data_IF_838550469133
#
_entry.id   IF_838550469133
#
_cell.length_a   1.000
_cell.length_b   1.000
_cell.length_c   1.000
_cell.angle_alpha   90.00
_cell.angle_beta   90.00
_cell.angle_gamma   90.00
#
_symmetry.space_group_name_H-M   'P 1'
#
loop_
_entity.id
_entity.type
_entity.pdbx_description
1 polymer ?
#
# COMPACT_ATOMS: atom_id res chain seq x y z
N UNK A 1 -45.97 18.57 28.37
CA UNK A 1 -44.26 18.40 27.42
C UNK A 1 -44.09 17.54 26.78
N UNK A 2 -43.82 18.44 25.54
CA UNK A 2 -43.78 18.08 24.04
C UNK A 2 -42.56 17.28 24.19
N UNK A 3 -42.35 16.41 23.67
CA UNK A 3 -40.83 15.28 23.16
C UNK A 3 -40.92 16.12 21.73
N UNK A 4 -39.38 16.76 22.07
CA UNK A 4 -39.04 17.26 20.72
C UNK A 4 -38.74 16.27 20.05
N UNK A 5 -38.69 16.92 18.73
CA UNK A 5 -38.57 16.01 17.32
C UNK A 5 -36.97 14.94 17.66
N UNK A 6 -36.94 14.04 17.57
CA UNK A 6 -35.39 13.47 17.48
C UNK A 6 -34.96 13.99 16.57
N UNK A 7 -34.00 14.50 15.47
CA UNK A 7 -33.27 14.96 14.79
C UNK A 7 -33.25 13.73 14.05
N UNK A 8 -32.95 13.02 13.08
CA UNK A 8 -32.34 12.09 11.92
C UNK A 8 -31.17 12.41 12.41
N UNK A 9 -30.52 10.52 12.90
CA UNK A 9 -29.38 10.89 12.06
C UNK A 9 -28.88 10.85 11.11
N UNK A 10 -27.88 11.90 10.37
CA UNK A 10 -27.77 11.85 9.10
C UNK A 10 -27.09 10.29 8.49
N UNK A 11 -27.49 9.62 7.74
CA UNK A 11 -27.10 8.69 7.25
C UNK A 11 -26.01 8.50 7.08
N UNK A 12 -25.16 7.49 7.11
CA UNK A 12 -23.68 7.54 7.04
C UNK A 12 -23.52 7.62 6.07
N UNK A 13 -22.94 8.70 5.03
CA UNK A 13 -22.27 8.93 3.40
C UNK A 13 -21.34 7.69 3.20
N UNK A 14 -20.59 6.92 4.02
CA UNK A 14 -19.68 6.42 4.03
C UNK A 14 -20.49 4.75 3.55
N UNK A 15 -19.58 3.53 2.66
CA UNK A 15 -20.58 2.86 2.53
C UNK A 15 -20.43 2.06 3.83
N UNK A 16 -21.27 0.90 4.04
CA UNK A 16 -21.91 -0.16 4.90
C UNK A 16 -20.23 -0.64 5.44
N UNK A 17 -20.18 -0.55 6.88
CA UNK A 17 -18.98 -0.86 7.71
C UNK A 17 -17.88 -0.85 7.06
N UNK A 18 -17.69 0.88 6.34
CA UNK A 18 -16.46 1.49 5.64
C UNK A 18 -16.35 2.15 7.47
N UNK A 19 -15.25 2.53 8.19
CA UNK A 19 -14.92 3.45 8.80
C UNK A 19 -13.87 4.54 8.26
N UNK A 20 -13.75 5.60 8.29
CA UNK A 20 -12.65 6.82 8.79
C UNK A 20 -11.53 6.53 9.30
N UNK A 21 -10.57 6.76 8.99
CA UNK A 21 -9.44 7.09 10.16
C UNK A 21 -9.02 8.18 9.72
N UNK A 22 -8.10 8.83 11.16
CA UNK A 22 -7.69 10.11 12.14
C UNK A 22 -8.81 10.70 12.73
N UNK A 23 -8.16 11.27 13.10
CA UNK A 23 -8.71 12.62 14.29
C UNK A 23 -8.60 13.75 13.86
N UNK A 24 -8.65 14.57 14.34
CA UNK A 24 -8.71 16.05 14.14
C UNK A 24 -8.26 16.61 13.23
N UNK A 25 -7.03 16.05 12.29
CA UNK A 25 -6.00 15.89 11.29
C UNK A 25 -7.55 15.69 9.59
N UNK A 26 -8.16 14.56 10.17
CA UNK A 26 -8.76 13.78 9.17
C UNK A 26 -9.65 14.92 7.68
N UNK A 27 -10.11 14.62 6.73
CA UNK A 27 -10.77 15.55 6.06
C UNK A 27 -11.95 14.44 6.09
N UNK A 28 -12.89 15.31 6.09
CA UNK A 28 -14.31 14.36 6.09
C UNK A 28 -14.68 13.82 4.89
N UNK A 29 -15.21 12.79 4.65
CA UNK A 29 -15.44 11.74 3.23
C UNK A 29 -16.84 12.45 3.01
N UNK A 30 -17.39 13.33 2.26
CA UNK A 30 -18.93 13.41 1.52
C UNK A 30 -19.20 12.46 0.55
N UNK A 31 -20.32 12.36 0.08
CA UNK A 31 -20.69 11.85 -1.00
C UNK A 31 -19.68 12.45 -2.68
N UNK A 32 -19.76 13.73 -2.45
CA UNK A 32 -18.55 14.35 -3.41
C UNK A 32 -17.48 13.00 -3.67
N UNK A 33 -16.51 13.40 -2.80
CA UNK A 33 -15.39 12.87 -2.69
C UNK A 33 -15.45 11.06 -2.41
N UNK A 34 -16.45 10.58 -2.52
CA UNK A 34 -16.43 8.98 -2.45
C UNK A 34 -17.05 8.91 -4.09
N UNK A 35 -17.56 9.65 -4.72
CA UNK A 35 -18.16 9.65 -6.09
C UNK A 35 -17.67 9.07 -6.59
N UNK A 36 -16.20 9.10 -7.33
CA UNK A 36 -15.40 8.19 -7.86
C UNK A 36 -15.18 6.87 -7.87
N UNK A 37 -15.71 6.89 -6.76
CA UNK A 37 -15.30 5.22 -6.28
C UNK A 37 -16.31 4.65 -5.76
N UNK A 38 -17.20 4.79 -5.95
CA UNK A 38 -18.47 4.26 -5.79
C UNK A 38 -19.43 4.28 -7.00
N UNK A 39 -19.48 5.38 -8.20
CA UNK A 39 -20.54 5.28 -8.68
C UNK A 39 -19.75 4.07 -10.15
N UNK A 40 -20.91 3.60 -11.18
CA UNK A 40 -20.30 2.52 -11.88
C UNK A 40 -20.27 3.47 -13.13
N UNK A 41 -20.74 4.52 -13.09
CA UNK A 41 -20.84 5.92 -14.31
C UNK A 41 -19.13 6.06 -15.28
N UNK A 42 -18.25 5.66 -14.37
CA UNK A 42 -16.57 6.31 -14.44
C UNK A 42 -16.20 4.94 -14.76
N UNK A 43 -15.25 5.11 -15.59
CA UNK A 43 -14.16 4.39 -15.73
C UNK A 43 -13.09 4.30 -14.67
N UNK A 44 -12.69 3.73 -14.29
CA UNK A 44 -11.28 3.58 -14.04
C UNK A 44 -9.98 3.37 -14.31
N UNK A 45 -8.97 3.69 -13.94
CA UNK A 45 -7.47 2.96 -14.48
C UNK A 45 -6.97 2.13 -13.00
N UNK A 46 -6.64 0.92 -13.33
CA UNK A 46 -5.98 0.20 -12.14
C UNK A 46 -4.21 0.12 -12.59
N UNK A 47 -3.63 0.61 -11.82
CA UNK A 47 -1.90 0.79 -11.60
C UNK A 47 -1.49 -0.42 -10.64
N UNK A 48 -0.80 -0.91 -10.75
CA UNK A 48 -0.23 -2.18 -10.05
C UNK A 48 1.29 -1.99 -10.18
N UNK A 49 2.28 -1.64 -9.35
CA UNK A 49 3.41 -1.26 -9.19
C UNK A 49 4.33 -1.85 -8.59
N UNK A 50 4.48 -2.78 -8.74
CA UNK A 50 6.04 -3.99 -8.60
C UNK A 50 6.88 -3.36 -8.30
N UNK A 51 7.93 -3.51 -7.46
CA UNK A 51 9.20 -3.07 -7.18
C UNK A 51 9.84 -4.30 -5.91
N UNK A 52 11.23 -4.12 -5.98
CA UNK A 52 12.16 -5.04 -5.11
C UNK A 52 13.37 -3.98 -4.54
N UNK A 53 13.31 -4.40 -2.98
CA UNK A 53 14.61 -3.88 -2.78
C UNK A 53 15.13 -4.82 -1.78
N UNK A 54 16.50 -4.96 -1.44
CA UNK A 54 17.49 -5.75 -0.66
C UNK A 54 17.06 -6.48 0.58
N UNK A 55 15.92 -5.14 1.20
CA UNK A 55 15.72 -4.53 2.81
C UNK A 55 15.19 -6.09 2.79
N UNK A 56 14.31 -6.36 1.74
CA UNK A 56 13.42 -8.08 1.99
C UNK A 56 14.60 -9.03 1.77
N UNK A 57 15.80 -9.08 1.81
CA UNK A 57 16.68 -9.89 1.89
C UNK A 57 16.93 -10.50 3.13
N UNK A 58 16.11 -9.86 4.63
CA UNK A 58 16.58 -9.77 5.90
C UNK A 58 15.55 -10.79 6.45
N UNK A 59 15.90 -12.26 7.16
CA UNK A 59 15.17 -12.77 7.62
C UNK A 59 14.36 -12.32 8.70
N UNK A 60 13.10 -12.78 7.93
CA UNK A 60 12.25 -12.44 9.02
C UNK A 60 11.50 -10.96 9.31
N UNK A 61 12.27 -10.47 7.99
CA UNK A 61 11.56 -9.01 7.84
C UNK A 61 10.29 -8.33 7.41
N UNK A 62 9.70 -9.14 6.94
CA UNK A 62 8.62 -9.38 5.59
C UNK A 62 7.71 -10.85 5.61
N UNK A 63 6.07 -10.42 5.76
CA UNK A 63 5.22 -12.17 5.65
C UNK A 63 4.99 -11.91 4.05
N UNK A 64 5.57 -11.29 3.40
CA UNK A 64 5.25 -11.40 2.01
C UNK A 64 6.62 -12.73 1.37
N UNK A 65 6.62 -13.60 2.00
CA UNK A 65 6.85 -15.08 1.68
C UNK A 65 8.25 -15.46 2.82
N UNK A 66 7.80 -16.86 3.15
CA UNK A 66 8.36 -17.51 3.95
C UNK A 66 10.17 -17.20 4.31
N UNK A 67 10.81 -17.48 2.70
CA UNK A 67 12.41 -16.98 2.41
C UNK A 67 12.75 -15.91 1.86
N UNK A 68 13.87 -15.67 1.95
CA UNK A 68 14.50 -14.80 1.19
C UNK A 68 14.54 -14.86 -0.40
N UNK A 69 14.65 -16.28 -0.91
CA UNK A 69 14.19 -17.02 -1.73
C UNK A 69 13.10 -16.95 -2.39
N UNK A 70 11.79 -16.93 -1.83
CA UNK A 70 10.65 -17.00 -2.23
C UNK A 70 10.22 -15.36 -2.12
N UNK A 71 10.19 -14.50 -1.12
CA UNK A 71 9.95 -12.93 -1.58
C UNK A 71 11.28 -12.31 -2.59
N UNK A 72 11.58 -12.96 -3.34
CA UNK A 72 12.35 -12.11 -4.99
C UNK A 72 11.14 -12.86 -5.55
N UNK A 73 10.47 -13.44 -5.55
CA UNK A 73 9.03 -13.67 -6.27
C UNK A 73 7.33 -13.57 -6.28
N UNK A 74 7.88 -12.69 -5.10
CA UNK A 74 6.54 -12.58 -4.19
C UNK A 74 5.53 -11.63 -5.10
N UNK A 75 5.94 -10.46 -5.58
CA UNK A 75 5.62 -9.57 -6.82
C UNK A 75 5.03 -10.13 -8.05
N UNK A 76 6.02 -10.99 -8.94
CA UNK A 76 5.44 -11.36 -10.11
C UNK A 76 4.35 -12.76 -9.92
N UNK A 77 4.88 -13.42 -8.55
CA UNK A 77 3.40 -14.19 -8.27
C UNK A 77 2.10 -13.98 -8.47
N UNK A 78 2.21 -12.66 -7.78
CA UNK A 78 0.77 -11.98 -6.89
C UNK A 78 0.57 -11.40 -8.60
N UNK A 79 1.45 -10.83 -9.10
CA UNK A 79 1.09 -9.67 -10.15
C UNK A 79 -0.05 -10.74 -11.50
N UNK A 80 1.05 -12.19 -11.47
CA UNK A 80 0.51 -13.12 -12.59
C UNK A 80 -0.98 -13.82 -12.13
N UNK A 81 -1.49 -13.47 -10.44
CA UNK A 81 -2.32 -14.23 -10.30
C UNK A 81 -3.34 -13.14 -10.25
N UNK A 82 -3.23 -11.66 -10.17
CA UNK A 82 -3.91 -10.82 -10.74
C UNK A 82 -4.46 -10.71 -12.27
N UNK A 83 -3.58 -10.58 -12.78
CA UNK A 83 -3.64 -10.67 -14.35
C UNK A 83 -4.59 -11.48 -14.83
N UNK A 84 -4.10 -12.87 -14.28
CA UNK A 84 -4.48 -14.18 -15.30
C UNK A 84 -5.48 -15.21 -14.56
N UNK A 85 -5.87 -14.94 -12.79
CA UNK A 85 -6.47 -15.46 -11.91
C UNK A 85 -5.78 -16.63 -11.33
N UNK A 86 -6.57 -17.81 -10.75
CA UNK A 86 -6.25 -18.95 -10.23
C UNK A 86 -5.98 -19.77 -11.18
N UNK A 87 -4.86 -19.85 -12.23
CA UNK A 87 -4.28 -20.64 -13.21
C UNK A 87 -4.23 -22.29 -12.52
N UNK A 88 -4.35 -23.49 -13.30
CA UNK A 88 -3.55 -24.66 -12.87
C UNK A 88 -2.56 -24.82 -13.02
N UNK A 89 -1.50 -23.84 -14.03
CA UNK A 89 -0.07 -23.97 -13.89
C UNK A 89 0.46 -22.34 -13.85
N UNK A 90 1.47 -21.67 -12.97
CA UNK A 90 1.94 -20.77 -13.43
C UNK A 90 2.96 -20.70 -13.52
N UNK A 91 3.92 -19.73 -13.81
CA UNK A 91 5.19 -19.82 -13.96
C UNK A 91 5.93 -19.14 -12.71
N UNK A 92 5.10 -18.47 -12.08
CA UNK A 92 5.77 -18.04 -10.59
C UNK A 92 4.76 -18.67 -9.90
N UNK A 93 5.94 -19.67 -8.78
CA UNK A 93 5.15 -19.99 -7.56
C UNK A 93 4.61 -18.88 -6.24
N UNK A 94 3.58 -18.93 -6.10
CA UNK A 94 3.41 -18.46 -4.53
C UNK A 94 3.92 -19.00 -3.82
N UNK A 95 4.18 -17.68 -3.02
CA UNK A 95 5.37 -18.16 -1.86
C UNK A 95 3.83 -19.17 -0.97
N UNK A 96 4.34 -20.23 -0.22
CA UNK A 96 3.53 -20.69 0.75
C UNK A 96 3.30 -20.18 2.12
N UNK A 97 2.26 -19.82 1.68
CA UNK A 97 1.17 -19.04 3.20
C UNK A 97 0.69 -19.32 4.49
N UNK A 98 1.05 -18.93 5.45
CA UNK A 98 0.31 -19.37 6.94
C UNK A 98 -1.14 -19.59 6.13
N UNK A 99 -1.71 -18.56 5.48
CA UNK A 99 -3.02 -18.48 5.41
C UNK A 99 -3.57 -19.22 4.09
N UNK A 100 -2.63 -19.60 3.29
CA UNK A 100 -3.09 -20.22 2.31
C UNK A 100 -3.62 -19.24 0.63
N UNK A 101 -3.77 -18.61 1.13
CA UNK A 101 -4.19 -17.73 -0.28
C UNK A 101 -3.60 -15.88 -0.35
N UNK A 102 -3.17 -15.73 -1.68
CA UNK A 102 -2.49 -14.44 -1.72
C UNK A 102 -3.62 -13.61 -1.99
N UNK A 103 -2.98 -12.36 -1.38
CA UNK A 103 -4.89 -11.36 -1.29
C UNK A 103 -4.71 -10.72 -3.10
N UNK A 104 -3.43 -11.11 -3.65
CA UNK A 104 -3.50 -10.81 -4.98
C UNK A 104 -4.96 -11.64 -5.50
N UNK A 105 -5.76 -13.15 -5.41
CA UNK A 105 -6.63 -13.27 -5.59
C UNK A 105 -7.84 -12.65 -5.18
N UNK A 106 -7.93 -11.99 -4.36
CA UNK A 106 -9.57 -10.69 -4.16
C UNK A 106 -9.22 -9.53 -4.77
N UNK A 107 -7.98 -8.85 -5.35
CA UNK A 107 -7.66 -8.05 -6.02
C UNK A 107 -7.88 -8.23 -7.42
N UNK A 108 -7.54 -9.78 -7.56
CA UNK A 108 -8.38 -10.24 -9.04
C UNK A 108 -9.70 -10.35 -9.53
N UNK A 109 -10.54 -10.87 -8.40
CA UNK A 109 -12.23 -10.75 -8.43
C UNK A 109 -12.51 -9.50 -8.23
N UNK A 110 -11.79 -8.52 -7.43
CA UNK A 110 -12.33 -7.38 -7.54
C UNK A 110 -11.84 -6.57 -9.17
N UNK A 111 -11.17 -6.26 -9.59
CA UNK A 111 -10.70 -6.28 -10.93
C UNK A 111 -11.85 -7.00 -11.95
N UNK A 112 -12.00 -7.69 -11.78
CA UNK A 112 -13.18 -8.72 -12.70
C UNK A 112 -14.78 -7.85 -12.89
N UNK A 113 -14.53 -8.42 -11.58
CA UNK A 113 -15.89 -7.35 -10.57
C UNK A 113 -16.32 -6.00 -11.86
N UNK A 114 -14.86 -5.06 -11.60
CA UNK A 114 -15.35 -3.54 -11.69
C UNK A 114 -14.49 -3.70 -13.40
N UNK A 115 -14.43 -4.65 -13.63
CA UNK A 115 -13.87 -4.69 -15.50
C UNK A 115 -12.84 -3.94 -15.84
N UNK A 116 -12.03 -4.07 -14.60
CA UNK A 116 -10.54 -3.22 -14.41
C UNK A 116 -9.47 -4.03 -15.32
N UNK A 117 -8.60 -3.62 -16.05
CA UNK A 117 -7.57 -4.34 -16.57
C UNK A 117 -6.40 -3.34 -16.32
N UNK A 118 -5.63 -4.44 -15.26
CA UNK A 118 -4.54 -3.88 -14.38
C UNK A 118 -3.28 -3.37 -15.86
N UNK A 119 -2.96 -2.29 -15.79
CA UNK A 119 -1.93 -1.70 -15.87
C UNK A 119 -0.48 -2.08 -14.92
N UNK A 120 0.25 -2.38 -14.89
CA UNK A 120 1.78 -3.36 -14.34
C UNK A 120 2.86 -2.33 -14.94
N UNK A 121 3.62 -1.66 -13.75
CA UNK A 121 4.67 -1.08 -14.14
C UNK A 121 5.44 -2.22 -12.78
N UNK A 122 6.80 -2.45 -13.71
CA UNK A 122 7.64 -3.27 -13.15
C UNK A 122 8.99 -2.83 -12.53
N UNK A 123 9.56 -3.29 -11.59
CA UNK A 123 10.74 -1.92 -11.32
C UNK A 123 11.58 -2.61 -10.26
N UNK A 124 13.10 -2.51 -10.88
CA UNK A 124 13.68 -3.47 -10.07
C UNK A 124 13.50 -4.94 -9.60
N UNK A 125 13.44 -5.25 -10.41
CA UNK A 125 12.64 -6.72 -10.15
C UNK A 125 13.64 -7.96 -9.98
N UNK A 126 14.36 -8.92 -9.27
CA UNK A 126 15.38 -9.82 -9.50
C UNK A 126 14.98 -10.81 -11.02
N UNK A 127 13.71 -10.95 -11.27
CA UNK A 127 13.40 -11.78 -12.88
C UNK A 127 12.41 -10.66 -13.66
N UNK A 128 12.48 -10.90 -15.04
CA UNK A 128 12.06 -10.22 -15.86
C UNK A 128 10.40 -10.83 -15.57
N UNK A 129 9.38 -9.83 -15.90
CA UNK A 129 7.67 -10.38 -15.53
C UNK A 129 7.61 -10.89 -17.41
N UNK A 130 6.98 -12.25 -17.43
CA UNK A 130 6.59 -12.83 -18.51
C UNK A 130 4.68 -12.10 -19.35
N UNK A 131 4.50 -11.33 -18.65
CA UNK A 131 3.23 -10.45 -18.60
C UNK A 131 3.32 -8.83 -19.45
N UNK A 132 2.17 -8.51 -19.71
CA UNK A 132 2.61 -6.74 -20.41
C UNK A 132 3.03 -6.31 -19.64
N UNK A 133 3.69 -5.09 -18.87
CA UNK A 133 3.87 -4.48 -18.37
C UNK A 133 4.77 -3.38 -19.16
N UNK A 134 4.84 -1.90 -17.97
CA UNK A 134 5.22 -0.67 -18.57
C UNK A 134 6.78 -0.57 -18.20
N UNK A 135 7.20 -0.33 -19.65
CA UNK A 135 8.68 -0.38 -19.47
C UNK A 135 9.31 0.92 -18.91
N UNK A 136 9.52 1.19 -17.38
CA UNK A 136 9.89 2.38 -16.65
C UNK A 136 11.21 2.77 -16.49
N UNK A 137 12.04 1.48 -16.66
CA UNK A 137 13.69 1.19 -16.39
C UNK A 137 13.94 0.12 -17.01
N UNK A 138 15.20 0.10 -17.14
CA UNK A 138 15.94 -1.59 -17.83
C UNK A 138 15.61 -2.08 -16.82
N UNK A 139 15.72 -3.39 -17.04
CA UNK A 139 14.68 -4.44 -16.50
C UNK A 139 16.57 -5.19 -15.41
N UNK A 140 17.85 -4.87 -16.11
CA UNK A 140 18.64 -5.35 -15.45
C UNK A 140 19.12 -4.09 -14.26
N UNK A 141 18.39 -3.07 -13.81
CA UNK A 141 18.65 -2.50 -13.01
C UNK A 141 18.92 -2.85 -11.39
N UNK A 142 17.81 -4.26 -11.51
CA UNK A 142 17.71 -4.79 -10.16
C UNK A 142 17.10 -4.20 -9.22
N UNK A 143 17.04 -4.55 -7.79
CA UNK A 143 16.76 -4.09 -6.79
C UNK A 143 17.42 -2.83 -5.83
N UNK A 144 16.50 -2.17 -5.38
CA UNK A 144 17.18 -0.60 -4.47
C UNK A 144 18.28 -1.86 -3.63
N UNK A 145 19.30 -1.06 -3.12
CA UNK A 145 20.07 -1.61 -2.01
C UNK A 145 19.57 -2.04 -0.80
N UNK A 146 19.55 -2.68 0.23
CA UNK A 146 19.45 -2.36 1.48
C UNK A 146 19.20 -1.09 1.86
N UNK A 147 18.05 -0.51 2.48
CA UNK A 147 17.78 0.79 3.58
C UNK A 147 19.08 0.72 4.02
N UNK A 148 19.56 -0.35 5.02
CA UNK A 148 20.34 0.21 6.18
C UNK A 148 22.05 0.52 5.30
N UNK A 149 22.17 0.25 3.93
CA UNK A 149 23.56 0.83 3.90
C UNK A 149 23.50 2.78 3.44
N UNK A 150 22.23 3.12 3.39
CA UNK A 150 22.19 4.80 3.57
C UNK A 150 22.13 5.18 2.32
N UNK A 151 22.01 4.33 0.97
CA UNK A 151 22.22 4.74 -0.17
C UNK A 151 21.77 3.74 -0.98
N UNK A 152 20.21 3.63 -1.12
CA UNK A 152 19.60 2.82 -1.28
C UNK A 152 19.26 3.00 -2.87
N UNK A 153 19.44 3.52 -3.66
CA UNK A 153 19.30 3.91 -4.73
C UNK A 153 20.45 5.18 -5.19
N UNK A 154 20.75 5.16 -6.62
CA UNK A 154 21.44 6.50 -7.41
C UNK A 154 20.68 7.03 -7.27
N UNK A 155 21.03 8.64 -7.16
CA UNK A 155 20.35 9.99 -7.44
C UNK A 155 19.29 9.75 -8.92
N UNK A 156 20.37 9.45 -10.11
CA UNK A 156 19.95 9.66 -11.31
C UNK A 156 19.00 8.30 -11.24
N UNK A 157 18.26 7.29 -10.90
CA UNK A 157 17.98 6.16 -10.89
C UNK A 157 16.22 6.58 -10.42
N UNK A 158 16.53 7.50 -8.96
CA UNK A 158 15.39 8.16 -8.31
C UNK A 158 14.89 9.43 -9.26
N UNK A 159 15.68 10.11 -9.35
CA UNK A 159 15.19 10.92 -10.73
C UNK A 159 14.55 10.58 -12.24
N UNK A 160 14.81 9.35 -12.37
CA UNK A 160 14.22 8.75 -14.07
C UNK A 160 13.23 8.38 -13.69
N UNK A 161 12.85 7.61 -11.96
CA UNK A 161 11.33 6.99 -12.03
C UNK A 161 10.68 8.05 -11.46
N UNK A 162 11.32 8.72 -11.30
CA UNK A 162 10.36 10.20 -10.71
C UNK A 162 9.32 10.91 -11.87
N UNK A 163 10.31 11.00 -13.07
CA UNK A 163 10.28 11.99 -14.05
C UNK A 163 9.40 11.01 -14.78
N UNK A 164 9.29 9.35 -15.01
CA UNK A 164 8.16 8.27 -15.56
C UNK A 164 7.05 8.47 -14.89
N UNK A 165 7.47 8.52 -13.60
CA UNK A 165 6.39 8.63 -12.96
C UNK A 165 5.22 10.01 -12.92
N UNK A 166 5.83 10.46 -12.76
CA UNK A 166 5.64 12.68 -13.21
C UNK A 166 4.73 12.44 -14.50
N UNK A 167 5.43 11.99 -15.46
CA UNK A 167 4.72 11.79 -16.74
C UNK A 167 3.36 11.20 -17.24
N UNK A 168 3.33 9.48 -16.49
CA UNK A 168 2.18 9.18 -16.44
C UNK A 168 1.18 9.94 -15.57
N UNK A 169 1.37 10.70 -14.54
CA UNK A 169 0.26 11.47 -13.59
C UNK A 169 -0.25 12.37 -14.43
N UNK A 170 0.78 13.19 -15.05
CA UNK A 170 0.22 14.21 -15.92
C UNK A 170 -0.82 13.80 -17.16
N UNK A 171 -0.83 12.62 -17.71
CA UNK A 171 -1.51 11.81 -18.60
C UNK A 171 -2.78 11.29 -18.54
N UNK A 172 -3.03 11.40 -16.63
CA UNK A 172 -4.69 10.77 -16.49
C UNK A 172 -6.17 11.43 -16.88
N UNK A 173 -6.76 10.12 -17.33
CA UNK A 173 -8.06 11.01 -17.90
C UNK A 173 -9.22 10.44 -17.19
N UNK A 174 -9.03 9.83 -16.13
CA UNK A 174 -9.97 9.00 -15.27
C UNK A 174 -9.28 8.96 -14.20
N UNK A 175 -10.39 8.94 -13.16
CA UNK A 175 -9.65 8.22 -11.40
C UNK A 175 -8.37 6.94 -11.49
N UNK A 176 -7.40 7.16 -10.72
CA UNK A 176 -6.57 5.85 -10.73
C UNK A 176 -6.93 5.12 -9.75
N UNK A 177 -6.82 3.87 -9.94
CA UNK A 177 -6.45 3.35 -8.35
C UNK A 177 -5.24 2.83 -8.27
N UNK A 178 -4.47 2.97 -7.36
CA UNK A 178 -2.74 2.77 -7.40
C UNK A 178 -2.37 1.26 -6.18
N UNK A 179 -2.33 0.80 -6.54
CA UNK A 179 -1.73 -0.79 -5.59
C UNK A 179 -0.46 -1.17 -5.84
N UNK A 180 -0.10 -1.74 -4.99
CA UNK A 180 2.00 -2.19 -4.70
C UNK A 180 1.63 -3.40 -4.54
N UNK A 181 2.96 -4.20 -4.65
CA UNK A 181 3.67 -5.18 -4.19
C UNK A 181 4.60 -5.39 -3.81
N UNK A 182 5.50 -4.80 -3.03
CA UNK A 182 6.76 -4.25 -2.39
C UNK A 182 7.29 -5.37 -1.16
N UNK A 183 8.02 -6.39 -1.43
CA UNK A 183 8.31 -7.08 0.02
C UNK A 183 9.31 -6.14 0.80
N UNK A 184 9.10 -6.31 1.83
CA UNK A 184 10.21 -5.12 2.58
C UNK A 184 9.37 -4.04 2.66
N UNK A 185 8.46 -3.30 1.86
CA UNK A 185 7.94 -2.04 1.83
C UNK A 185 7.39 -1.48 2.84
N UNK A 186 7.04 -1.73 4.02
CA UNK A 186 6.80 -1.41 5.15
C UNK A 186 8.20 -0.37 5.87
N UNK A 187 9.01 -1.58 5.49
CA UNK A 187 10.40 -0.88 6.64
C UNK A 187 11.12 0.26 5.79
N UNK A 188 10.98 -0.11 4.11
CA UNK A 188 11.12 1.11 3.22
C UNK A 188 10.63 2.78 3.71
N UNK A 189 9.61 2.36 4.00
CA UNK A 189 7.95 3.64 4.22
C UNK A 189 8.76 3.79 5.94
N UNK A 190 8.85 3.32 6.85
CA UNK A 190 9.62 3.44 8.30
C UNK A 190 10.14 5.11 7.87
N UNK A 191 11.65 4.17 6.86
CA UNK A 191 12.77 4.71 6.78
C UNK A 191 12.49 5.81 6.18
N UNK A 192 11.57 6.23 5.38
CA UNK A 192 11.33 7.80 4.47
C UNK A 192 10.24 8.63 5.40
N UNK A 193 9.64 8.01 6.11
CA UNK A 193 8.22 8.46 7.06
C UNK A 193 9.30 9.46 7.94
N UNK A 194 10.43 8.55 8.44
CA UNK A 194 11.42 8.90 9.84
C UNK A 194 12.27 10.62 9.29
N UNK A 195 12.67 9.83 8.12
CA UNK A 195 13.83 10.82 7.46
C UNK A 195 12.82 12.39 6.84
N UNK A 196 11.38 11.89 6.86
CA UNK A 196 10.55 13.05 6.61
C UNK A 196 10.63 13.79 8.31
N UNK A 197 10.66 13.31 8.77
CA UNK A 197 10.43 14.23 10.65
C UNK A 197 9.35 13.30 11.17
N UNK A 198 8.30 12.77 10.21
CA UNK A 198 7.41 12.30 11.16
C UNK A 198 7.76 11.60 12.23
N UNK A 199 6.62 11.53 13.13
CA UNK A 199 7.23 10.43 14.72
C UNK A 199 6.45 8.94 14.32
N UNK A 200 6.95 8.05 14.19
CA UNK A 200 6.51 6.64 13.28
C UNK A 200 6.70 5.69 14.63
N UNK A 201 7.46 6.07 15.63
CA UNK A 201 7.74 4.61 16.86
C UNK A 201 6.50 4.22 16.76
N UNK A 202 6.63 2.79 16.98
CA UNK A 202 5.59 2.03 17.00
C UNK A 202 4.03 2.18 16.24
N UNK A 203 4.31 2.69 15.49
CA UNK A 203 2.89 2.89 14.14
C UNK A 203 2.97 2.56 12.99
N UNK A 204 4.20 1.42 13.03
CA UNK A 204 4.26 0.76 11.58
C UNK A 204 3.68 -0.43 11.98
N UNK A 205 2.84 -0.81 11.41
CA UNK A 205 2.09 -2.42 11.00
C UNK A 205 2.97 -2.47 10.49
N UNK A 206 3.00 -4.45 10.68
CA UNK A 206 3.89 -5.37 9.49
C UNK A 206 2.73 -6.23 8.96
N UNK A 207 2.86 -6.62 8.08
CA UNK A 207 2.00 -7.75 7.48
C UNK A 207 2.12 -9.39 7.94
N UNK A 208 3.10 -9.10 9.26
CA UNK A 208 2.86 -10.36 10.26
C UNK A 208 2.25 -10.32 11.62
N UNK A 209 1.76 -11.20 12.18
CA UNK A 209 1.18 -11.58 13.29
C UNK A 209 2.00 -10.63 14.51
N UNK A 210 3.47 -11.04 13.86
CA UNK A 210 4.28 -10.84 15.25
C UNK A 210 5.15 -9.39 14.33
N UNK A 211 4.86 -8.28 14.09
CA UNK A 211 6.12 -7.57 13.16
C UNK A 211 7.50 -7.34 13.78
N UNK A 212 8.06 -7.79 12.75
CA UNK A 212 9.66 -7.69 13.94
C UNK A 212 10.19 -5.90 13.38
N UNK A 213 9.58 -5.46 14.85
CA UNK A 213 9.50 -3.94 14.97
C UNK A 213 11.14 -3.99 15.54
N UNK A 214 11.84 -4.52 16.93
CA UNK A 214 12.90 -4.27 16.69
C UNK A 214 14.01 -4.30 15.54
N UNK A 215 14.24 -5.40 14.47
CA UNK A 215 15.03 -5.47 13.39
C UNK A 215 14.92 -4.04 12.37
N UNK A 216 13.44 -3.93 12.51
CA UNK A 216 12.99 -2.80 11.28
C UNK A 216 13.38 -1.50 11.98
N UNK A 217 13.70 -0.82 13.01
CA UNK A 217 13.86 -0.15 13.65
C UNK A 217 15.42 0.30 13.79
N UNK A 218 16.17 -0.94 13.72
CA UNK A 218 17.62 -1.38 13.61
C UNK A 218 18.59 -1.11 12.18
N UNK A 219 17.69 -1.64 11.32
CA UNK A 219 17.98 -1.62 9.83
C UNK A 219 17.81 0.40 9.74
N UNK A 220 16.68 0.87 9.87
CA UNK A 220 16.08 2.47 9.99
C UNK A 220 17.20 3.19 10.35
N UNK A 221 17.59 2.94 11.53
CA UNK A 221 18.28 4.04 12.71
C UNK A 221 19.64 3.87 11.91
N UNK A 222 19.98 2.65 10.99
CA UNK A 222 21.24 2.39 11.13
C UNK A 222 21.65 3.27 8.80
N UNK A 223 20.26 2.81 8.65
CA UNK A 223 20.47 3.95 6.67
C UNK A 223 20.70 4.85 7.33
N UNK A 224 19.84 5.65 7.96
CA UNK A 224 19.97 7.10 8.49
C UNK A 224 20.96 7.44 9.12
N UNK A 225 21.54 7.05 9.65
CA UNK A 225 23.02 7.43 10.29
C UNK A 225 23.97 7.37 8.90
N UNK A 226 24.06 6.43 7.97
CA UNK A 226 25.11 6.06 7.31
C UNK A 226 24.64 7.10 6.07
N UNK A 227 23.69 7.33 6.05
CA UNK A 227 22.68 8.34 4.63
C UNK A 227 23.21 9.84 4.69
N UNK A 228 24.04 10.38 5.95
CA UNK A 228 24.42 11.88 5.73
C UNK A 228 23.63 12.87 5.40
N UNK A 229 21.76 12.40 5.77
CA UNK A 229 21.09 13.59 5.14
C UNK A 229 21.39 15.14 5.94
N UNK A 230 21.35 16.21 4.95
CA UNK A 230 21.17 17.13 5.73
C UNK A 230 20.46 17.74 6.75
N UNK A 231 20.26 18.93 7.20
CA UNK A 231 18.97 19.14 7.87
C UNK A 231 17.63 19.16 7.28
N UNK A 232 17.80 19.32 5.67
CA UNK A 232 16.34 19.40 5.22
C UNK A 232 16.55 19.03 3.84
N UNK A 233 16.80 17.57 3.92
CA UNK A 233 17.14 16.87 2.78
C UNK A 233 15.78 16.97 1.85
N UNK A 234 15.61 17.11 0.14
CA UNK A 234 14.85 16.70 -0.70
C UNK A 234 14.23 14.89 -0.72
N UNK A 235 13.14 15.46 -0.67
CA UNK A 235 12.25 13.92 -1.38
C UNK A 235 13.15 12.65 -2.04
N UNK A 236 13.90 13.52 -2.84
CA UNK A 236 14.96 13.10 -4.17
C UNK A 236 15.71 12.07 -3.18
N UNK A 237 16.70 13.12 -2.44
CA UNK A 237 17.93 12.44 -1.86
C UNK A 237 17.41 11.65 -0.41
N UNK A 238 16.34 11.52 0.27
CA UNK A 238 15.50 10.93 0.76
C UNK A 238 15.20 9.86 0.60
N UNK A 239 14.63 9.48 -0.38
CA UNK A 239 14.49 8.43 -1.54
C UNK A 239 16.05 7.53 -1.76
N UNK A 240 17.05 8.24 -2.23
CA UNK A 240 18.12 7.96 -3.08
C UNK A 240 18.43 7.05 -1.66
N UNK A 241 18.92 7.59 -0.36
CA UNK A 241 18.99 7.13 0.85
C UNK A 241 18.97 5.92 1.39
N UNK A 242 17.28 5.60 1.74
CA UNK A 242 16.41 4.77 2.48
C UNK A 242 15.39 4.44 1.68
N UNK A 243 14.81 5.00 0.71
CA UNK A 243 13.57 4.68 0.11
C UNK A 243 13.58 2.90 -1.10
N UNK A 244 13.20 2.97 -1.79
CA UNK A 244 12.63 2.38 -2.87
C UNK A 244 12.12 2.74 -4.24
N UNK A 245 12.32 1.66 -5.40
CA UNK A 245 11.96 1.91 -6.42
C UNK A 245 10.55 2.17 -6.77
N UNK A 246 9.50 1.41 -5.98
CA UNK A 246 7.63 1.91 -6.12
C UNK A 246 7.61 3.33 -5.38
N UNK A 247 8.49 3.53 -4.34
CA UNK A 247 8.04 5.04 -3.72
C UNK A 247 8.22 6.31 -4.56
N UNK A 248 9.60 6.06 -5.45
CA UNK A 248 10.50 7.46 -6.38
C UNK A 248 9.06 7.06 -7.25
N UNK A 249 8.68 5.96 -8.12
CA UNK A 249 8.00 6.28 -9.19
C UNK A 249 7.04 6.65 -8.98
N UNK A 250 6.28 6.51 -7.92
CA UNK A 250 4.73 6.77 -7.53
C UNK A 250 4.79 8.25 -6.93
N UNK A 251 5.52 8.52 -5.76
CA UNK A 251 5.55 9.80 -5.78
C UNK A 251 5.62 11.07 -6.76
N UNK A 252 6.31 10.72 -7.73
CA UNK A 252 6.35 11.55 -9.24
C UNK A 252 4.49 11.10 -10.46
N UNK A 253 3.90 9.87 -9.79
CA UNK A 253 2.95 9.81 -10.41
C UNK A 253 1.89 10.87 -9.53
N UNK A 254 2.18 10.97 -8.30
CA UNK A 254 0.91 11.66 -7.38
C UNK A 254 1.49 13.32 -8.19
N UNK A 255 2.65 13.23 -7.92
CA UNK A 255 3.38 15.21 -8.04
C UNK A 255 2.56 15.59 -10.03
N UNK A 256 2.56 14.38 -10.35
CA UNK A 256 2.17 15.01 -11.76
C UNK A 256 0.36 15.08 -12.10
N UNK A 257 0.05 14.01 -11.25
CA UNK A 257 -1.80 13.88 -11.28
C UNK A 257 -2.36 15.26 -10.48
N UNK A 258 -1.12 15.82 -9.75
CA UNK A 258 -2.30 17.45 -9.81
C UNK A 258 -2.74 18.32 -10.58
N UNK A 259 -1.82 17.91 -12.21
CA UNK A 259 -2.53 19.09 -13.31
C UNK A 259 -3.30 18.22 -13.93
N UNK A 260 -3.56 17.13 -13.52
CA UNK A 260 -4.65 16.47 -14.21
C UNK A 260 -5.68 16.56 -13.43
N UNK A 261 -5.96 17.16 -12.33
CA UNK A 261 -7.10 16.61 -11.48
C UNK A 261 -7.63 15.31 -11.26
N UNK A 262 -6.94 14.26 -11.86
CA UNK A 262 -7.52 13.45 -11.06
C UNK A 262 -8.17 12.61 -10.39
N UNK A 263 -9.37 11.96 -9.23
CA UNK A 263 -9.05 11.54 -8.13
C UNK A 263 -8.05 10.19 -8.16
N UNK A 264 -7.41 10.17 -7.12
CA UNK A 264 -6.32 9.47 -6.99
C UNK A 264 -6.55 8.36 -6.11
N UNK A 265 -7.23 6.92 -5.49
CA UNK A 265 -6.96 6.00 -4.91
C UNK A 265 -5.38 5.22 -4.59
N UNK A 266 -5.17 5.35 -3.67
CA UNK A 266 -3.90 4.73 -3.16
C UNK A 266 -4.37 3.60 -2.35
N UNK A 267 -4.44 1.94 -3.00
CA UNK A 267 -4.84 1.17 -2.02
C UNK A 267 -3.54 0.38 -1.37
N UNK A 268 -3.78 0.52 0.21
CA UNK A 268 -2.72 0.05 1.15
C UNK A 268 -2.70 0.65 2.12
N UNK A 269 -1.73 0.94 3.31
CA UNK A 269 -1.19 1.51 4.10
C UNK A 269 -0.38 2.40 4.46
N UNK A 270 0.94 2.05 5.15
CA UNK A 270 2.39 2.74 5.70
C UNK A 270 3.23 3.50 3.76
N UNK A 271 3.05 2.39 3.34
CA UNK A 271 3.84 2.50 1.95
C UNK A 271 2.96 3.94 0.95
N UNK A 272 1.67 3.90 1.29
CA UNK A 272 0.98 4.92 0.39
C UNK A 272 0.87 6.36 1.53
N UNK A 273 0.92 6.08 2.64
CA UNK A 273 1.60 7.62 3.44
C UNK A 273 2.67 7.99 3.09
N UNK A 274 4.03 7.19 3.24
CA UNK A 274 5.13 7.65 2.62
C UNK A 274 4.73 8.31 1.33
N UNK A 275 4.64 8.02 0.39
CA UNK A 275 4.82 8.41 -0.86
C UNK A 275 3.75 9.24 -0.98
N UNK A 276 2.58 9.81 -0.32
CA UNK A 276 1.77 11.07 -0.11
C UNK A 276 2.68 12.45 0.60
N UNK A 277 3.24 11.82 1.79
CA UNK A 277 4.72 12.84 2.31
C UNK A 277 5.10 13.25 1.81
N UNK A 278 6.05 11.99 0.98
CA UNK A 278 7.19 13.01 -0.13
C UNK A 278 6.70 13.78 -1.52
N UNK A 279 5.59 13.41 -2.05
CA UNK A 279 4.55 14.19 -3.13
C UNK A 279 4.17 15.54 -1.78
N UNK A 280 3.86 15.80 -1.49
CA UNK A 280 3.41 16.65 -0.65
C UNK A 280 4.27 17.72 0.00
N UNK A 281 6.05 17.01 0.54
CA UNK A 281 7.42 17.31 0.49
C UNK A 281 7.64 18.59 -0.36
N UNK A 282 7.49 17.63 -2.22
CA UNK A 282 7.73 18.28 -2.92
C UNK A 282 7.00 19.12 -3.70
N UNK A 283 6.06 19.65 -3.64
CA UNK A 283 4.94 20.41 -3.95
C UNK A 283 4.81 21.90 -3.46
N UNK A 284 4.56 22.53 -4.09
CA UNK A 284 4.31 24.16 -3.43
C UNK A 284 3.09 24.42 -2.80
N UNK A 285 2.71 24.69 -1.45
CA UNK A 285 1.72 24.93 -0.58
C UNK A 285 0.06 24.68 -1.38
N UNK A 286 0.15 25.69 -2.15
CA UNK A 286 -1.41 25.61 -3.47
C UNK A 286 -1.67 24.26 -3.76
N UNK A 287 -0.46 23.70 -4.27
CA UNK A 287 -0.55 22.21 -5.01
C UNK A 287 -0.51 20.73 -3.96
N UNK A 288 -0.05 21.13 -2.60
CA UNK A 288 -0.43 20.21 -1.01
C UNK A 288 -2.01 20.59 -1.37
N UNK A 289 -2.42 21.47 -0.88
CA UNK A 289 -3.83 21.17 -0.84
C UNK A 289 -4.56 20.75 -1.92
N UNK A 290 -4.43 21.10 -3.41
CA UNK A 290 -4.89 20.02 -4.40
C UNK A 290 -4.48 18.42 -4.30
N UNK A 291 -3.56 18.52 -4.03
CA UNK A 291 -2.98 16.95 -3.67
C UNK A 291 -4.14 16.18 -2.97
N UNK A 292 -3.79 16.97 -1.61
CA UNK A 292 -5.11 16.68 -0.41
C UNK A 292 -6.31 16.22 -0.60
N UNK A 293 -6.89 17.15 -1.80
CA UNK A 293 -8.17 16.92 -2.49
C UNK A 293 -8.54 15.97 -3.11
N UNK A 294 -7.27 15.41 -3.74
CA UNK A 294 -7.15 14.28 -4.78
C UNK A 294 -7.25 12.56 -4.40
N UNK A 295 -6.54 12.84 -3.24
CA UNK A 295 -6.09 11.57 -2.85
C UNK A 295 -7.03 10.79 -1.77
N UNK A 296 -7.71 9.67 -1.83
CA UNK A 296 -8.03 9.01 -0.48
C UNK A 296 -7.02 7.75 -0.74
N UNK A 297 -6.75 7.56 0.76
CA UNK A 297 -6.38 6.08 1.12
C UNK A 297 -7.51 5.74 1.54
N UNK A 298 -6.92 4.40 0.62
CA UNK A 298 -8.12 3.29 0.86
C UNK A 298 -7.46 2.20 1.42
N UNK A 299 -7.72 1.69 2.60
CA UNK A 299 -6.87 0.26 3.36
C UNK A 299 -8.21 -0.91 3.84
N UNK A 300 -7.29 -1.99 4.72
CA UNK A 300 -8.29 -2.59 5.10
C UNK A 300 -8.66 -2.54 6.61
N UNK A 301 -9.68 -2.97 6.88
CA UNK A 301 -10.49 -2.65 8.60
C UNK A 301 -9.52 -3.55 9.50
N UNK A 302 -9.08 -4.69 8.99
CA UNK A 302 -7.89 -4.94 9.57
C UNK A 302 -6.55 -4.28 10.47
N UNK A 303 -5.65 -3.76 9.17
CA UNK A 303 -5.47 -2.66 9.68
C UNK A 303 -5.63 -1.62 10.31
N UNK A 304 -7.14 -1.09 10.26
CA UNK A 304 -7.65 -0.16 11.00
C UNK A 304 -7.76 -0.81 12.46
N UNK A 305 -8.02 -2.20 12.77
CA UNK A 305 -8.05 -2.51 14.22
C UNK A 305 -7.06 -3.14 15.00
N UNK A 306 -5.95 -3.38 14.12
CA UNK A 306 -4.36 -3.76 14.70
C UNK A 306 -3.70 -3.30 15.46
N UNK A 307 -4.12 -4.43 16.40
CA UNK A 307 -3.27 -3.73 17.60
C UNK A 307 -4.35 -2.15 18.45
N UNK A 308 -5.46 -1.85 18.04
CA UNK A 308 -5.74 -0.96 18.79
C UNK A 308 -5.94 -0.66 20.28
N UNK A 309 -6.03 -0.14 20.72
CA UNK A 309 -5.87 0.24 22.33
C UNK A 309 -7.00 0.74 22.51
N UNK A 310 -7.67 0.50 24.15
CA UNK A 310 -9.12 0.71 25.13
C UNK A 310 -9.35 1.49 24.24
N UNK A 311 -9.04 2.87 23.61
CA UNK A 311 -10.05 3.83 22.91
C UNK A 311 -10.34 3.85 20.91
N UNK A 312 -9.56 2.34 21.09
CA UNK A 312 -10.26 2.60 19.64
C UNK A 312 -8.89 2.59 18.40
N UNK A 313 -8.29 3.37 19.01
CA UNK A 313 -7.03 4.05 17.95
C UNK A 313 -5.91 2.91 17.79
N UNK A 314 -5.88 2.50 16.62
CA UNK A 314 -5.19 1.54 16.25
C UNK A 314 -3.08 2.46 15.72
N UNK A 315 -2.54 1.52 15.85
CA UNK A 315 -1.12 2.17 15.52
C UNK A 315 -0.93 3.07 14.00
N UNK A 316 -1.72 2.11 13.20
CA UNK A 316 -2.11 2.76 11.36
C UNK A 316 -2.68 3.81 11.93
N UNK A 317 -3.85 4.36 12.48
CA UNK A 317 -4.76 5.51 12.85
C UNK A 317 -4.21 6.47 13.32
N UNK A 318 -2.88 5.75 14.18
CA UNK A 318 -1.71 7.22 14.76
C UNK A 318 -0.85 7.20 13.84
N UNK A 319 -0.70 6.70 12.88
CA UNK A 319 0.56 7.18 11.85
C UNK A 319 -0.54 7.84 10.85
N UNK A 320 -1.36 7.81 10.90
CA UNK A 320 -2.33 8.87 9.72
C UNK A 320 -2.03 10.28 10.38
N UNK A 321 -2.59 10.00 11.71
CA UNK A 321 -2.87 11.66 12.63
C UNK A 321 -1.34 12.31 12.82
N UNK A 322 -0.51 11.60 13.04
CA UNK A 322 1.02 11.91 13.10
C UNK A 322 1.46 12.30 11.49
N UNK A 323 1.42 11.67 10.80
CA UNK A 323 1.73 12.17 9.25
C UNK A 323 0.74 13.05 8.57
N UNK A 324 -0.58 13.65 8.93
CA UNK A 324 -1.35 14.43 9.00
C UNK A 324 -0.90 15.74 9.88
N UNK A 325 -0.58 15.76 11.22
CA UNK A 325 0.15 16.67 11.72
C UNK A 325 1.26 17.22 11.08
N UNK A 326 2.31 16.45 10.74
CA UNK A 326 3.42 16.63 10.36
C UNK A 326 3.10 17.64 9.13
N UNK A 327 2.95 17.17 7.99
CA UNK A 327 2.06 17.83 6.64
C UNK A 327 1.62 19.04 6.93
N UNK A 328 0.63 19.35 8.34
CA UNK A 328 -0.23 20.49 8.37
C UNK A 328 -1.61 20.48 7.45
N UNK A 329 -1.94 18.79 7.37
CA UNK A 329 -2.29 18.89 5.76
C UNK A 329 -3.88 17.76 6.41
N UNK A 330 -5.28 18.24 6.17
CA UNK A 330 -5.92 17.11 6.59
C UNK A 330 -6.31 15.48 5.16
N UNK A 331 -6.11 14.53 6.16
CA UNK A 331 -5.30 13.19 5.19
C UNK A 331 -7.30 12.45 4.85
N UNK A 332 -7.20 12.22 3.75
CA UNK A 332 -8.73 11.42 3.59
C UNK A 332 -8.00 9.73 3.71
N UNK A 333 -8.77 9.52 4.45
CA UNK A 333 -8.26 7.25 4.62
C UNK A 333 -9.44 6.90 5.26
N UNK A 334 -10.30 5.94 4.35
CA UNK A 334 -10.53 4.75 4.53
C UNK A 334 -10.36 3.57 5.00
N UNK A 335 -10.82 2.59 5.75
CA UNK A 335 -11.04 1.54 6.06
C UNK A 335 -12.25 0.49 5.73
N UNK A 336 -11.93 -0.41 4.49
CA UNK A 336 -13.08 -1.11 4.43
C UNK A 336 -13.66 -1.78 5.01
N UNK A 337 -14.57 -2.11 5.09
CA UNK A 337 -15.93 -2.91 6.20
C UNK A 337 -16.08 -3.76 5.69
N UNK A 338 -15.50 -4.68 4.79
CA UNK A 338 -15.40 -6.48 3.93
C UNK A 338 -14.33 -6.78 5.57
N UNK A 339 -15.41 -7.89 5.66
CA UNK A 339 -14.88 -8.92 6.56
C UNK A 339 -15.17 -10.45 5.69
N UNK A 340 -14.40 -11.19 5.81
CA UNK A 340 -14.63 -12.98 5.62
C UNK A 340 -14.85 -13.56 6.72
N UNK A 341 -15.63 -14.59 6.21
CA UNK A 341 -15.57 -15.50 7.39
C UNK A 341 -15.43 -16.87 6.56
N UNK A 342 -14.94 -18.30 7.89
CA UNK A 342 -14.53 -19.31 7.38
C UNK A 342 -16.51 -20.03 7.08
N UNK A 343 -16.06 -21.32 6.38
CA UNK A 343 -17.58 -21.64 6.08
C UNK A 343 -17.89 -22.33 7.36
N UNK A 344 -17.60 -22.08 8.36
CA UNK A 344 -18.53 -22.58 9.93
C UNK A 344 -18.44 -21.03 10.49
N UNK A 345 -18.76 -19.97 9.69
CA UNK A 345 -19.43 -18.43 10.63
C UNK A 345 -18.02 -18.14 11.16
N UNK A 346 -16.96 -18.38 11.70
CA UNK A 346 -15.70 -18.34 12.30
C UNK A 346 -15.22 -16.69 11.48
N UNK A 347 -14.93 -16.00 11.94
CA UNK A 347 -13.59 -14.50 11.97
C UNK A 347 -12.20 -15.42 11.22
N UNK A 348 -11.90 -14.55 10.03
CA UNK A 348 -10.61 -15.13 9.80
C UNK A 348 -9.95 -14.53 10.52
N UNK A 349 -9.64 -14.29 11.36
CA UNK A 349 -8.85 -13.38 12.52
C UNK A 349 -7.18 -13.77 11.90
N UNK A 350 -6.89 -14.63 11.83
CA UNK A 350 -5.61 -15.37 12.13
C UNK A 350 -5.15 -15.52 10.89
N UNK A 351 -5.63 -15.28 9.65
CA UNK A 351 -5.71 -15.44 8.31
C UNK A 351 -5.28 -13.83 7.98
N UNK A 352 -6.27 -13.30 8.57
CA UNK A 352 -6.39 -11.57 7.90
C UNK A 352 -5.09 -10.70 8.47
N UNK A 353 -4.43 -10.89 9.77
CA UNK A 353 -3.33 -10.34 10.03
C UNK A 353 -1.91 -10.36 9.33
N UNK A 354 -1.92 -11.29 8.74
CA UNK A 354 -0.43 -11.44 7.55
C UNK A 354 -0.46 -10.90 6.16
N UNK A 355 -1.64 -10.00 5.69
CA UNK A 355 -1.91 -9.71 4.28
C UNK A 355 -2.29 -8.17 4.56
N UNK A 356 -1.84 -6.94 4.25
CA UNK A 356 -1.84 -5.89 4.27
C UNK A 356 -1.33 -5.20 2.99
N UNK A 357 -1.29 -5.72 1.91
CA UNK A 357 -1.05 -5.47 0.69
C UNK A 357 -1.53 -6.24 -0.54
N UNK A 358 -2.62 -5.26 -0.31
CA UNK A 358 -3.67 -5.73 -1.45
C UNK A 358 -4.56 -6.53 -1.26
N UNK A 359 -6.02 -5.97 -1.11
CA UNK A 359 -7.09 -6.22 -0.98
C UNK A 359 -7.81 -7.64 -0.80
N UNK A 360 -7.54 -8.27 0.54
CA UNK A 360 -7.91 -9.38 1.14
C UNK A 360 -8.00 -10.61 0.60
N UNK A 361 -8.09 -11.49 1.59
CA UNK A 361 -7.90 -13.21 1.81
C UNK A 361 -9.33 -13.79 1.86
N UNK A 362 -10.10 -14.77 0.67
CA UNK A 362 -10.76 -15.38 1.08
C UNK A 362 -10.16 -16.79 0.94
N UNK A 363 -10.65 -18.09 1.25
CA UNK A 363 -10.52 -18.94 1.51
C UNK A 363 -10.61 -19.56 -0.19
N UNK A 364 -10.01 -20.28 -0.92
CA UNK A 364 -10.31 -20.63 -2.32
C UNK A 364 -10.95 -21.68 -2.03
N UNK A 365 -12.28 -21.88 -3.29
CA UNK A 365 -13.28 -23.24 -2.92
C UNK A 365 -11.73 -24.39 -3.18
N UNK A 366 -11.05 -24.39 -3.46
CA UNK A 366 -10.16 -25.71 -3.32
C UNK A 366 -9.56 -25.67 -1.91
N UNK A 367 -9.31 -24.97 -1.28
CA UNK A 367 -8.63 -25.12 0.09
C UNK A 367 -10.15 -26.04 1.17
N UNK A 368 -11.54 -26.15 0.69
CA UNK A 368 -12.64 -27.09 1.02
C UNK A 368 -12.38 -28.34 0.39
N UNK A 369 -11.69 -28.49 -0.43
CA UNK A 369 -11.32 -30.21 -0.80
C UNK A 369 -10.39 -30.24 -0.05
N UNK A 370 -9.21 -29.48 0.12
CA UNK A 370 -8.12 -30.30 0.90
C UNK A 370 -8.04 -30.46 2.54
N UNK A 371 -9.19 -30.19 3.20
CA UNK A 371 -9.88 -30.30 4.23
C UNK A 371 -11.12 -31.60 4.65
N UNK A 372 -11.23 -31.78 3.39
CA UNK A 372 -12.22 -33.05 3.07
C UNK A 372 -11.28 -34.61 3.08
N UNK A 373 -9.87 -34.65 3.12
CA UNK A 373 -9.36 -36.11 3.37
C UNK A 373 -9.16 -36.45 4.41
N UNK A 374 -10.02 -37.44 4.41
CA UNK A 374 -9.78 -38.00 5.75
C UNK A 374 -8.68 -38.92 6.21
N UNK A 375 -8.54 -38.33 7.02
CA UNK A 375 -7.26 -39.29 8.04
C UNK A 375 -7.37 -40.83 7.63
N UNK A 376 -7.28 -41.47 6.86
CA UNK A 376 -6.69 -43.06 6.41
C UNK A 376 -5.71 -43.18 7.72
N UNK A 377 -6.38 -44.00 8.55
CA UNK A 377 -5.68 -45.48 9.41
C UNK A 377 -4.33 -45.68 9.15
#
# INVERSE_FOLDING_TARGET
MDSLPSIPSEASVLPEGCQQLGGLGARTLDAAALRPWTSNDQPLDLLLVLAATQTAEHEGISAAGSTVASRRYTALADAELLIHGPARQRRWPLPPLPAGVSPALLSHVAARRLTLTPQVAALGLAQKPDFPHLHIEPLDQGPSACLSSGAAMPLPRVQHLWRQGELLGRRLQRPLVVAECVPGGTTTAQAVLTALGVEVAHLISGSALHPPQQLKKDLVVRGLQRASLGAHPSAEQILAAVGDPFQAFTTGVLVGAVSAGQPLLLGGGCQMLAVLALAMQALPARQQDQLAAQVLIGTTGWLADEGADLAGQSPFGGLVDATASHLAAALSVLACGVRFHSSTHQPLRDYERGYVCLLYTSPSPRDKRQSRMPSSA
#
